data_IF_502850951801
#
_entry.id   IF_502850951801
#
_cell.length_a   1.000
_cell.length_b   1.000
_cell.length_c   1.000
_cell.angle_alpha   90.00
_cell.angle_beta   90.00
_cell.angle_gamma   90.00
#
_symmetry.space_group_name_H-M   'P 1'
#
loop_
_entity.id
_entity.type
_entity.pdbx_description
1 polymer ?
#
# COMPACT_ATOMS: atom_id res chain seq x y z
N UNK A 1 -11.93 11.06 23.23
CA UNK A 1 -11.53 11.78 22.08
C UNK A 1 -10.65 10.95 21.49
N UNK A 2 -11.05 10.44 19.84
CA UNK A 2 -10.29 10.40 18.91
C UNK A 2 -9.49 11.25 18.16
N UNK A 3 -8.28 11.17 18.11
CA UNK A 3 -6.96 12.25 17.86
C UNK A 3 -5.88 11.52 16.53
N UNK A 4 -6.09 10.38 16.28
CA UNK A 4 -5.53 9.87 15.46
C UNK A 4 -6.23 9.01 14.55
N UNK A 5 -6.46 8.24 13.47
CA UNK A 5 -6.49 7.72 12.73
C UNK A 5 -5.96 6.71 11.61
N UNK A 6 -5.56 5.15 11.51
CA UNK A 6 -4.32 4.73 10.84
C UNK A 6 -4.79 3.73 9.95
N UNK A 7 -3.81 3.02 9.35
CA UNK A 7 -3.61 2.46 9.06
C UNK A 7 -2.77 0.96 8.97
N UNK A 8 -2.20 0.30 9.29
CA UNK A 8 -1.15 -0.70 8.60
C UNK A 8 -1.12 -1.52 7.42
N UNK A 9 0.09 -1.89 7.34
CA UNK A 9 0.38 -2.33 6.07
C UNK A 9 -0.43 -3.78 5.54
N UNK A 10 -1.09 -4.57 6.93
CA UNK A 10 -2.06 -5.69 7.08
C UNK A 10 -3.23 -4.92 7.50
N UNK A 11 -3.26 -3.87 7.15
CA UNK A 11 -4.76 -3.38 7.09
C UNK A 11 -5.58 -3.66 8.04
N UNK A 12 -4.80 -3.28 9.43
CA UNK A 12 -5.34 -3.18 10.90
C UNK A 12 -5.86 -1.55 10.81
N UNK A 13 -7.11 -1.46 11.79
CA UNK A 13 -7.12 0.09 12.21
C UNK A 13 -6.45 0.30 13.22
N UNK A 14 -6.00 1.48 13.12
CA UNK A 14 -5.62 1.95 14.10
C UNK A 14 -5.87 3.37 14.81
N UNK A 15 -6.67 3.13 16.12
CA UNK A 15 -6.81 4.10 16.76
C UNK A 15 -6.51 5.06 18.14
N UNK A 16 -6.20 6.16 18.30
CA UNK A 16 -5.03 7.14 18.47
C UNK A 16 -6.17 7.69 19.64
N UNK A 17 -5.74 7.71 20.96
CA UNK A 17 -7.04 8.32 21.85
C UNK A 17 -6.42 10.00 22.25
N UNK A 18 -6.66 10.78 22.98
CA UNK A 18 -6.79 11.83 23.80
C UNK A 18 -5.76 11.61 24.32
N UNK A 19 -5.67 10.78 25.74
CA UNK A 19 -4.80 10.08 26.41
C UNK A 19 -3.38 9.23 26.20
N UNK A 20 -3.65 8.90 25.46
CA UNK A 20 -2.37 8.24 24.46
C UNK A 20 -2.49 6.55 24.61
N UNK A 21 -3.56 6.19 24.79
CA UNK A 21 -4.01 4.69 24.46
C UNK A 21 -4.37 4.47 22.84
N UNK A 22 -3.73 3.63 22.54
CA UNK A 22 -3.54 2.97 20.98
C UNK A 22 -4.09 1.81 21.06
N UNK A 23 -5.46 1.54 20.00
CA UNK A 23 -6.01 0.18 19.87
C UNK A 23 -5.54 -0.28 18.15
N UNK A 24 -5.61 -1.17 18.09
CA UNK A 24 -5.26 -1.93 17.07
C UNK A 24 -6.05 -3.24 16.32
N UNK A 25 -7.50 -2.52 15.48
CA UNK A 25 -8.15 -3.50 15.11
C UNK A 25 -8.20 -4.23 13.98
N UNK A 26 -8.33 -5.77 13.56
CA UNK A 26 -8.16 -6.23 12.17
C UNK A 26 -9.77 -6.01 12.10
N UNK A 27 -9.78 -6.05 10.96
CA UNK A 27 -10.83 -6.49 9.74
C UNK A 27 -12.28 -7.49 10.43
N UNK A 28 -12.18 -8.29 11.79
CA UNK A 28 -12.75 -9.13 12.14
C UNK A 28 -13.50 -8.20 13.37
N UNK A 29 -12.37 -7.05 13.93
CA UNK A 29 -13.30 -6.57 14.85
C UNK A 29 -11.95 -6.37 16.07
N UNK A 30 -11.24 -7.79 16.29
CA UNK A 30 -10.29 -8.18 17.31
C UNK A 30 -9.83 -6.95 17.72
N UNK A 31 -8.74 -6.98 18.62
CA UNK A 31 -8.34 -5.70 18.78
C UNK A 31 -6.61 -6.23 19.82
N UNK A 32 -5.86 -5.54 19.40
CA UNK A 32 -4.94 -5.58 20.82
C UNK A 32 -4.97 -3.60 21.31
N UNK A 33 -3.98 -3.50 22.33
CA UNK A 33 -3.83 -2.20 22.96
C UNK A 33 -2.51 -1.54 23.21
N UNK A 34 -2.33 -0.69 23.41
CA UNK A 34 -0.57 -0.30 24.07
C UNK A 34 -1.13 1.63 23.76
N UNK A 35 0.02 1.47 25.14
CA UNK A 35 -0.25 3.15 25.81
C UNK A 35 1.18 3.82 24.80
N UNK A 36 0.90 4.71 24.37
CA UNK A 36 2.24 5.65 24.30
C UNK A 36 3.16 5.92 25.08
N UNK A 37 2.53 6.24 27.05
CA UNK A 37 3.51 6.27 28.03
C UNK A 37 3.92 7.95 27.63
N UNK A 38 5.17 8.11 28.55
CA UNK A 38 5.73 9.62 28.45
C UNK A 38 5.22 10.49 28.62
N UNK A 39 4.11 10.57 29.23
CA UNK A 39 3.31 11.98 29.37
C UNK A 39 2.08 11.98 28.58
N UNK A 40 1.84 10.91 27.40
CA UNK A 40 0.66 11.07 27.03
C UNK A 40 -0.65 11.48 27.87
N UNK A 41 -0.98 10.96 28.87
CA UNK A 41 -1.92 10.84 30.06
C UNK A 41 -2.04 12.27 30.37
N UNK A 42 -0.43 13.19 30.31
CA UNK A 42 -0.74 14.19 31.20
C UNK A 42 -0.92 15.44 30.53
N UNK A 43 -0.27 15.23 29.06
CA UNK A 43 -0.32 16.45 28.54
C UNK A 43 -0.98 16.21 26.92
N UNK A 44 -1.62 15.21 26.77
CA UNK A 44 -2.63 14.62 25.88
C UNK A 44 -1.89 14.53 24.77
N UNK A 45 -2.61 13.71 23.66
CA UNK A 45 -1.85 13.99 22.07
C UNK A 45 -3.35 15.03 21.51
N UNK A 46 -1.90 15.80 20.54
CA UNK A 46 -2.22 16.33 19.83
C UNK A 46 -2.51 15.68 18.47
N UNK A 47 -2.32 15.41 17.41
CA UNK A 47 -1.84 14.67 16.41
C UNK A 47 -1.58 12.95 16.35
N UNK A 48 -1.51 12.58 15.31
CA UNK A 48 -0.45 11.71 14.67
C UNK A 48 -0.42 11.25 13.50
N UNK A 49 0.31 10.88 13.28
CA UNK A 49 1.01 10.40 11.47
C UNK A 49 1.47 9.15 11.56
N UNK A 50 1.21 7.83 10.54
CA UNK A 50 1.31 6.50 10.33
C UNK A 50 2.42 6.31 9.20
N UNK A 51 2.94 4.95 9.62
CA UNK A 51 3.35 4.51 8.34
C UNK A 51 3.24 3.33 8.06
N UNK A 52 3.88 2.41 7.68
CA UNK A 52 3.42 0.98 7.27
C UNK A 52 3.10 0.21 8.45
N UNK A 53 4.35 -0.06 9.12
CA UNK A 53 4.92 -1.00 10.74
C UNK A 53 4.69 0.27 11.81
N UNK A 54 4.46 1.61 11.77
CA UNK A 54 4.67 2.36 12.58
C UNK A 54 4.35 3.85 12.89
N UNK A 55 4.14 4.15 13.87
CA UNK A 55 3.63 5.66 13.79
C UNK A 55 4.22 6.77 14.38
N UNK A 56 3.86 8.24 14.55
CA UNK A 56 4.37 9.03 15.31
C UNK A 56 3.10 9.51 16.18
N UNK A 57 3.09 10.33 17.02
CA UNK A 57 2.48 11.11 18.09
C UNK A 57 3.00 12.35 19.02
N UNK A 58 2.50 13.38 18.51
CA UNK A 58 2.65 14.60 18.78
C UNK A 58 1.85 14.99 20.12
N UNK A 59 2.49 15.27 21.11
CA UNK A 59 2.21 15.63 22.54
C UNK A 59 1.55 17.30 22.95
N UNK A 60 1.09 17.29 23.44
CA UNK A 60 0.44 19.11 23.87
C UNK A 60 1.87 19.65 24.36
N UNK A 61 2.77 19.07 24.51
CA UNK A 61 4.26 19.73 25.25
C UNK A 61 5.30 19.98 24.27
N UNK A 62 4.86 19.86 22.62
CA UNK A 62 5.55 19.65 21.40
C UNK A 62 6.48 18.40 21.47
N UNK A 63 6.25 17.36 22.76
CA UNK A 63 7.36 16.00 22.71
C UNK A 63 6.66 15.33 21.36
N UNK A 64 7.52 14.70 21.36
CA UNK A 64 7.14 13.43 19.92
C UNK A 64 7.38 12.39 20.03
N UNK A 65 6.41 11.30 20.12
CA UNK A 65 6.48 9.88 20.70
C UNK A 65 6.43 8.91 19.25
N UNK A 66 7.51 8.30 19.34
CA UNK A 66 7.24 7.02 18.20
C UNK A 66 7.02 5.41 18.76
N UNK A 67 6.43 5.37 17.27
CA UNK A 67 6.61 3.83 17.40
C UNK A 67 6.64 2.66 16.19
N UNK A 68 7.91 2.24 16.68
CA UNK A 68 8.26 1.38 15.42
C UNK A 68 7.52 0.06 14.56
N UNK A 69 6.49 -0.23 15.53
CA UNK A 69 5.89 -1.80 15.07
C UNK A 69 4.72 -2.01 16.47
N UNK A 70 3.83 -2.11 15.17
CA UNK A 70 2.44 -2.03 15.91
C UNK A 70 2.31 -3.94 16.43
N UNK A 71 2.87 -4.72 15.98
CA UNK A 71 2.90 -6.00 16.63
C UNK A 71 3.84 -5.81 18.06
N UNK A 72 4.92 -5.38 18.24
CA UNK A 72 5.53 -5.35 19.36
C UNK A 72 5.94 -3.67 19.71
N UNK A 73 4.59 -2.82 19.90
CA UNK A 73 5.06 -1.69 20.74
C UNK A 73 6.02 -1.35 21.69
N UNK A 74 7.04 -0.82 21.04
CA UNK A 74 7.78 0.39 22.20
C UNK A 74 7.84 1.48 21.92
N UNK A 75 6.79 2.19 22.42
CA UNK A 75 7.00 3.94 22.45
C UNK A 75 8.31 4.36 23.24
N UNK A 76 8.97 5.53 22.13
CA UNK A 76 9.95 6.05 22.42
C UNK A 76 9.99 7.40 22.25
N UNK A 77 10.56 8.31 23.08
CA UNK A 77 10.74 9.83 22.93
C UNK A 77 11.94 9.84 21.39
N UNK A 78 11.35 11.19 20.61
CA UNK A 78 12.36 11.68 19.75
C UNK A 78 12.85 13.15 20.62
N UNK A 79 14.46 13.30 19.95
CA UNK A 79 14.83 14.67 20.07
C UNK A 79 13.96 15.53 20.90
N UNK A 80 14.18 16.66 21.63
CA UNK A 80 13.75 17.81 21.86
C UNK A 80 13.44 18.65 21.17
N UNK A 81 12.22 19.34 20.54
CA UNK A 81 11.73 19.93 20.33
C UNK A 81 11.84 21.54 20.59
N UNK A 82 12.12 22.73 19.76
CA UNK A 82 11.82 23.99 20.14
C UNK A 82 10.25 24.40 20.40
N UNK A 83 10.54 25.42 21.79
CA UNK A 83 9.61 25.52 22.48
C UNK A 83 8.52 26.65 21.56
N UNK A 84 8.11 26.69 20.16
CA UNK A 84 7.32 26.77 19.75
C UNK A 84 6.25 26.49 18.90
N UNK A 85 5.00 27.27 18.28
CA UNK A 85 4.19 26.88 17.93
C UNK A 85 4.45 26.27 16.72
N UNK A 86 3.81 24.35 16.72
CA UNK A 86 4.23 24.06 15.32
C UNK A 86 2.72 24.15 14.55
N UNK A 87 2.87 24.53 13.34
CA UNK A 87 1.79 25.01 12.07
C UNK A 87 1.24 23.91 11.21
N UNK A 88 2.15 23.11 11.04
CA UNK A 88 2.20 21.55 10.63
C UNK A 88 3.33 20.49 10.63
N UNK A 89 3.08 19.13 10.31
CA UNK A 89 4.00 18.32 10.60
C UNK A 89 3.96 17.41 9.62
N UNK A 90 4.61 16.75 9.17
CA UNK A 90 4.62 15.36 8.36
C UNK A 90 5.95 14.24 8.81
N UNK A 91 5.94 12.97 7.93
CA UNK A 91 6.92 12.11 8.76
C UNK A 91 7.71 11.66 7.32
N UNK A 92 8.91 11.21 7.55
CA UNK A 92 9.95 10.31 6.54
C UNK A 92 9.73 9.10 7.22
N UNK A 93 9.10 8.02 6.27
CA UNK A 93 9.55 7.03 6.69
C UNK A 93 10.72 6.26 6.86
N UNK A 94 11.07 5.59 7.83
CA UNK A 94 12.44 4.51 8.15
C UNK A 94 12.67 3.65 6.69
N UNK A 95 12.20 3.39 5.91
CA UNK A 95 12.32 3.08 4.64
C UNK A 95 13.34 3.56 3.76
N UNK A 96 12.89 4.97 4.37
CA UNK A 96 13.49 6.13 2.85
C UNK A 96 14.49 6.81 3.65
N UNK A 97 14.75 6.81 5.18
CA UNK A 97 15.95 7.64 5.36
C UNK A 97 17.12 6.71 5.58
N UNK A 98 18.14 7.46 5.16
CA UNK A 98 19.94 6.81 5.62
C UNK A 98 20.16 6.06 7.04
N UNK A 99 19.38 6.95 8.13
CA UNK A 99 19.41 6.12 9.40
C UNK A 99 18.32 4.79 9.80
N UNK A 100 17.88 4.57 9.15
CA UNK A 100 16.53 3.34 9.20
C UNK A 100 15.69 3.61 10.11
N UNK A 101 15.79 5.15 10.91
CA UNK A 101 14.75 5.61 11.77
C UNK A 101 13.88 6.80 11.47
N UNK A 102 12.81 7.10 11.54
CA UNK A 102 11.54 8.34 11.56
C UNK A 102 12.29 9.38 11.48
N UNK A 103 11.83 10.22 10.53
CA UNK A 103 12.32 11.76 10.66
C UNK A 103 10.79 12.09 10.93
N UNK A 104 10.99 13.32 11.46
CA UNK A 104 9.67 14.28 11.36
C UNK A 104 10.11 15.74 11.08
N UNK A 105 9.41 16.08 9.99
CA UNK A 105 9.50 17.67 9.92
C UNK A 105 8.28 18.29 10.59
N UNK A 106 8.83 19.31 11.25
CA UNK A 106 7.65 20.22 11.64
C UNK A 106 8.39 21.97 11.05
N UNK A 107 6.87 22.42 10.87
CA UNK A 107 6.91 23.97 10.39
C UNK A 107 6.97 24.55 12.02
N UNK A 108 7.86 25.44 12.49
CA UNK A 108 8.21 26.16 12.90
C UNK A 108 8.60 27.72 12.69
N UNK A 109 7.83 28.78 13.31
CA UNK A 109 8.11 30.20 12.73
C UNK A 109 8.07 30.01 10.77
N UNK A 110 9.37 30.86 10.16
CA UNK A 110 9.38 30.75 9.03
C UNK A 110 10.34 29.62 8.28
N UNK A 111 10.83 28.44 8.95
CA UNK A 111 11.43 27.58 8.73
C UNK A 111 11.02 25.85 8.87
N UNK A 112 11.54 24.89 8.88
CA UNK A 112 11.14 23.37 9.13
C UNK A 112 12.26 22.78 9.72
N UNK A 113 12.10 22.58 10.89
CA UNK A 113 12.83 21.56 11.45
C UNK A 113 12.19 20.18 11.42
N UNK A 114 13.66 19.42 11.19
CA UNK A 114 13.81 17.81 11.23
C UNK A 114 14.09 17.27 12.31
N UNK A 115 13.58 16.30 13.04
CA UNK A 115 13.47 15.71 14.57
C UNK A 115 13.79 13.98 14.32
N UNK A 116 14.69 13.78 14.77
CA UNK A 116 14.84 12.19 14.53
C UNK A 116 15.25 11.57 16.40
N UNK A 117 16.15 10.34 16.49
CA UNK A 117 15.78 10.36 17.63
C UNK A 117 17.25 10.66 18.33
N UNK A 118 18.16 11.22 18.00
CA UNK A 118 18.93 11.80 18.54
C UNK A 118 19.35 13.59 18.66
N UNK A 119 19.03 14.47 16.98
CA UNK A 119 19.38 15.67 17.03
C UNK A 119 17.24 15.95 16.50
N UNK A 120 17.72 17.43 16.57
CA UNK A 120 16.14 18.50 16.49
C UNK A 120 17.40 19.21 15.02
N UNK A 121 17.34 19.61 13.90
CA UNK A 121 18.09 20.77 13.14
C UNK A 121 17.26 21.19 12.11
N UNK A 122 17.43 22.67 12.54
CA UNK A 122 16.87 23.57 11.75
C UNK A 122 17.29 23.60 9.87
N UNK A 123 16.75 23.62 8.81
CA UNK A 123 16.72 23.46 7.77
C UNK A 123 16.75 24.92 7.05
N UNK A 124 16.76 25.91 7.88
CA UNK A 124 17.19 27.24 7.58
C UNK A 124 16.24 27.53 6.22
N UNK A 125 15.46 27.44 6.13
CA UNK A 125 13.97 28.21 5.35
C UNK A 125 13.26 29.27 5.51
N UNK A 126 13.07 30.43 4.93
CA UNK A 126 12.32 31.63 4.85
C UNK A 126 11.27 31.77 4.51
N UNK A 127 10.62 30.83 3.56
CA UNK A 127 9.78 30.88 3.06
C UNK A 127 8.44 30.30 3.97
N UNK A 128 8.47 29.95 4.89
CA UNK A 128 7.36 29.74 6.11
C UNK A 128 6.28 31.28 7.03
N UNK A 129 5.73 30.62 7.58
CA UNK A 129 5.08 29.31 8.47
C UNK A 129 4.34 28.73 6.94
N UNK A 130 4.54 26.99 7.17
CA UNK A 130 3.81 26.14 6.52
C UNK A 130 2.67 25.60 7.13
N UNK A 131 1.35 25.79 6.27
CA UNK A 131 0.45 25.60 6.43
C UNK A 131 0.06 23.87 6.41
N UNK A 132 0.82 23.27 5.94
CA UNK A 132 0.52 21.74 5.52
C UNK A 132 2.21 21.46 4.91
N UNK A 133 2.74 20.18 5.11
CA UNK A 133 3.53 19.68 5.04
C UNK A 133 3.21 18.23 4.83
N UNK A 134 3.85 17.60 3.67
CA UNK A 134 3.47 16.07 3.14
C UNK A 134 4.95 16.03 2.63
N UNK A 135 4.98 14.56 2.43
CA UNK A 135 6.29 13.78 2.31
C UNK A 135 5.66 12.71 0.95
N UNK A 136 6.68 13.06 -0.03
CA UNK A 136 6.05 11.93 -1.04
C UNK A 136 6.29 10.09 -0.51
N UNK A 137 5.45 9.46 -1.42
CA UNK A 137 5.36 8.00 -1.07
C UNK A 137 6.45 7.61 -0.99
N UNK A 138 7.48 7.97 -1.71
CA UNK A 138 9.03 7.48 -2.22
C UNK A 138 9.81 7.68 -1.29
N UNK A 139 9.59 9.19 -0.17
CA UNK A 139 10.02 9.63 0.58
C UNK A 139 11.21 10.58 -0.38
N UNK A 140 11.00 11.21 -1.50
CA UNK A 140 12.76 11.59 -1.86
C UNK A 140 11.90 13.57 -2.02
N UNK A 141 10.93 13.58 -2.13
CA UNK A 141 10.14 15.27 -2.00
C UNK A 141 9.34 15.28 -1.08
N UNK A 142 9.53 16.92 -0.32
CA UNK A 142 8.83 17.62 0.41
C UNK A 142 7.86 18.24 -0.32
N UNK A 143 6.66 18.30 -0.11
CA UNK A 143 5.47 19.49 -0.83
C UNK A 143 5.22 20.39 0.40
N UNK A 144 5.95 21.48 0.28
CA UNK A 144 5.64 22.88 1.60
C UNK A 144 4.65 24.18 1.03
N UNK A 145 2.97 23.93 1.67
CA UNK A 145 2.50 24.74 1.43
C UNK A 145 2.47 25.83 2.40
N UNK A 146 2.84 27.04 2.18
CA UNK A 146 2.86 28.60 3.20
C UNK A 146 1.75 29.47 3.04
N UNK A 147 1.86 29.60 4.22
CA UNK A 147 0.14 30.45 4.55
C UNK A 147 0.33 31.50 3.65
N UNK A 148 0.80 31.97 2.67
CA UNK A 148 0.97 32.96 1.29
C UNK A 148 0.17 32.49 0.31
N UNK A 149 0.01 30.88 0.47
CA UNK A 149 -0.71 30.52 -0.85
C UNK A 149 0.05 30.02 -1.79
N UNK A 150 1.49 29.74 -1.70
CA UNK A 150 2.32 29.09 -2.47
C UNK A 150 2.95 27.64 -2.09
N UNK A 151 2.61 26.79 -2.38
CA UNK A 151 3.18 25.65 -2.87
C UNK A 151 4.81 25.59 -2.69
N UNK A 152 5.47 24.69 -2.16
CA UNK A 152 6.89 24.81 -2.40
C UNK A 152 7.88 23.66 -2.35
N UNK A 153 8.10 22.99 -3.65
CA UNK A 153 8.04 21.25 -3.84
C UNK A 153 10.02 21.08 -3.74
N UNK A 154 10.10 20.56 -2.75
CA UNK A 154 12.25 20.60 -2.79
C UNK A 154 12.07 19.09 -2.54
N UNK A 155 13.40 18.45 -2.33
CA UNK A 155 13.73 17.78 -2.10
C UNK A 155 13.85 17.14 -0.85
N UNK A 156 13.91 16.05 0.19
CA UNK A 156 13.50 15.81 1.40
C UNK A 156 14.96 15.79 2.00
N UNK A 157 15.99 15.94 1.55
CA UNK A 157 16.98 16.60 2.52
C UNK A 157 17.39 17.98 2.22
N UNK A 158 16.44 18.62 1.62
CA UNK A 158 16.27 20.42 1.91
C UNK A 158 17.25 20.81 1.28
N UNK A 159 18.27 20.18 -0.13
CA UNK A 159 19.15 20.51 -0.42
C UNK A 159 18.94 21.16 -2.08
N UNK A 160 17.84 20.67 -2.41
CA UNK A 160 17.27 21.26 -4.19
C UNK A 160 15.63 22.04 -3.87
N UNK A 161 15.82 22.67 -4.31
CA UNK A 161 14.18 23.34 -4.32
C UNK A 161 14.03 22.95 -6.22
N UNK A 162 12.82 22.32 -6.00
CA UNK A 162 12.45 21.89 -7.50
C UNK A 162 11.13 22.96 -7.93
N UNK A 163 10.32 23.10 -7.50
CA UNK A 163 9.37 24.37 -8.36
C UNK A 163 8.76 24.75 -7.04
N UNK A 164 8.19 26.15 -7.82
CA UNK A 164 7.13 26.83 -6.37
C UNK A 164 5.85 26.82 -7.41
N UNK A 165 4.85 26.67 -6.80
CA UNK A 165 3.57 27.21 -7.32
C UNK A 165 2.44 27.78 -6.70
N UNK A 166 2.14 28.70 -7.48
CA UNK A 166 1.07 29.79 -6.73
C UNK A 166 -0.41 28.98 -7.47
N UNK A 167 -1.00 28.64 -5.96
CA UNK A 167 -2.58 28.09 -6.00
C UNK A 167 -3.44 28.91 -6.73
N UNK A 168 -2.98 30.64 -6.86
CA UNK A 168 -4.55 31.76 -7.09
C UNK A 168 -5.35 31.77 -5.90
N UNK A 169 -5.43 31.03 -4.69
CA UNK A 169 -6.96 30.87 -3.93
C UNK A 169 -6.33 31.50 -2.73
N UNK A 170 -7.00 32.72 -1.97
CA UNK A 170 -7.05 32.71 -0.48
C UNK A 170 -7.44 31.80 0.20
N UNK A 171 -8.64 31.19 -0.11
CA UNK A 171 -8.38 29.58 0.70
C UNK A 171 -7.15 28.58 0.89
N UNK A 172 -7.01 28.47 2.19
CA UNK A 172 -5.64 27.33 2.13
C UNK A 172 -6.62 25.93 1.77
N UNK A 173 -5.38 25.56 1.10
CA UNK A 173 -6.14 23.37 0.54
C UNK A 173 -6.43 22.69 1.45
N UNK A 174 -7.04 21.68 1.86
CA UNK A 174 -7.84 20.58 2.40
C UNK A 174 -6.27 19.91 2.61
N UNK A 175 -5.69 19.27 1.22
CA UNK A 175 -5.03 18.57 1.08
C UNK A 175 -3.83 18.80 0.31
N UNK A 176 -2.66 18.77 0.95
CA UNK A 176 -1.31 18.87 0.02
C UNK A 176 -0.88 17.38 0.26
N UNK A 177 -0.95 16.81 -0.56
CA UNK A 177 -0.60 15.32 -0.79
C UNK A 177 0.18 15.27 -2.70
N UNK A 178 0.32 13.89 -2.66
CA UNK A 178 1.18 13.95 -4.23
C UNK A 178 0.14 12.61 -5.02
N UNK A 179 0.39 12.34 -5.56
CA UNK A 179 0.08 11.58 -7.32
C UNK A 179 1.68 10.58 -7.40
N UNK A 180 1.49 9.65 -6.84
CA UNK A 180 2.79 9.32 -6.87
C UNK A 180 4.24 9.89 -6.34
N UNK A 181 4.73 10.78 -8.06
CA UNK A 181 5.97 11.44 -7.76
C UNK A 181 5.65 12.70 -8.00
N UNK A 182 4.50 13.35 -8.21
CA UNK A 182 3.59 14.45 -8.61
C UNK A 182 3.17 14.86 -7.36
N UNK A 183 3.38 16.42 -7.28
CA UNK A 183 2.60 17.29 -6.18
C UNK A 183 1.04 17.38 -6.50
N UNK A 184 0.48 17.21 -5.52
CA UNK A 184 -0.79 17.79 -5.39
C UNK A 184 -1.69 18.75 -4.29
N UNK A 185 -2.39 19.49 -4.93
CA UNK A 185 -3.05 20.22 -3.87
C UNK A 185 -4.98 19.94 -4.42
N UNK A 186 -5.18 19.61 -3.21
CA UNK A 186 -6.87 19.78 -3.21
C UNK A 186 -7.70 20.52 -2.43
N UNK A 187 -8.99 20.82 -2.48
CA UNK A 187 -9.71 21.70 -2.07
C UNK A 187 -10.78 20.94 -1.62
N UNK A 188 -12.35 21.20 -1.67
CA UNK A 188 -13.22 20.11 -1.57
C UNK A 188 -13.94 19.69 -2.83
N UNK A 189 -14.15 20.44 -3.75
CA UNK A 189 -14.61 20.29 -5.30
C UNK A 189 -13.07 20.20 -6.52
N UNK A 190 -12.55 20.81 -5.72
CA UNK A 190 -10.92 21.24 -6.86
C UNK A 190 -9.77 20.32 -6.79
N UNK A 191 -8.93 19.28 -7.61
CA UNK A 191 -8.12 18.86 -7.03
C UNK A 191 -6.69 18.95 -8.20
N UNK A 192 -5.60 19.82 -8.05
CA UNK A 192 -4.93 20.27 -8.94
C UNK A 192 -3.47 19.17 -8.75
N UNK A 193 -2.95 18.84 -9.70
CA UNK A 193 -1.38 18.12 -9.72
C UNK A 193 -0.67 19.63 -10.36
N UNK A 194 0.64 19.44 -9.75
CA UNK A 194 1.06 21.04 -9.84
C UNK A 194 2.56 20.34 -10.07
N UNK A 195 2.85 21.10 -11.55
CA UNK A 195 4.41 20.99 -11.89
C UNK A 195 5.13 22.62 -12.01
N UNK A 196 6.27 21.98 -12.63
CA UNK A 196 7.39 23.20 -12.74
C UNK A 196 6.93 24.47 -13.80
N UNK A 197 7.25 25.78 -13.76
CA UNK A 197 6.45 26.45 -14.38
C UNK A 197 5.81 27.32 -14.06
N UNK A 198 4.92 27.04 -12.79
CA UNK A 198 3.34 27.43 -13.19
C UNK A 198 1.94 26.80 -13.72
N UNK A 199 2.56 25.35 -14.07
CA UNK A 199 1.78 24.76 -14.43
C UNK A 199 0.66 23.83 -13.25
N UNK A 200 -0.55 23.25 -13.76
CA UNK A 200 -1.13 22.63 -13.38
C UNK A 200 -2.55 21.68 -14.30
N UNK A 201 -2.37 20.61 -13.63
CA UNK A 201 -3.66 19.95 -14.41
C UNK A 201 -5.01 19.98 -13.23
N UNK A 202 -5.79 20.31 -13.85
CA UNK A 202 -7.34 20.72 -12.39
C UNK A 202 -8.43 20.17 -12.69
N UNK A 203 -8.75 18.92 -11.69
CA UNK A 203 -10.10 18.04 -11.58
C UNK A 203 -10.94 18.78 -10.90
N UNK A 204 -11.95 18.93 -11.81
CA UNK A 204 -13.42 19.88 -10.73
C UNK A 204 -14.54 18.65 -10.93
N UNK A 205 -15.07 19.08 -9.45
CA UNK A 205 -15.82 17.52 -8.82
C UNK A 205 -17.03 18.32 -8.63
N UNK A 206 -18.31 18.13 -9.33
CA UNK A 206 -19.72 18.70 -9.06
C UNK A 206 -19.98 18.31 -7.47
N UNK A 207 -20.20 19.23 -6.53
CA UNK A 207 -21.47 19.26 -5.76
C UNK A 207 -20.63 17.99 -4.32
N UNK A 208 -19.81 17.38 -4.70
CA UNK A 208 -19.14 16.19 -3.76
C UNK A 208 -17.95 16.45 -3.03
N UNK A 209 -17.77 16.28 -1.56
CA UNK A 209 -16.25 16.24 -1.19
C UNK A 209 -15.59 15.39 -1.74
N UNK A 210 -14.15 15.88 -2.23
CA UNK A 210 -13.17 15.31 -2.78
C UNK A 210 -12.40 14.54 -0.97
N UNK A 211 -11.97 13.31 -1.05
CA UNK A 211 -10.70 12.94 -0.45
C UNK A 211 -9.74 12.30 -1.08
N UNK A 212 -8.58 12.99 -0.77
CA UNK A 212 -7.29 12.64 -1.79
C UNK A 212 -6.26 11.61 -0.51
N UNK A 213 -6.00 10.45 -0.74
CA UNK A 213 -5.02 9.58 -0.12
C UNK A 213 -3.68 8.79 -1.20
N UNK A 214 -2.31 9.59 -0.94
CA UNK A 214 -1.71 9.33 -1.41
C UNK A 214 -0.98 7.79 -1.49
N UNK A 215 -0.69 7.29 -2.81
CA UNK A 215 -0.68 6.00 -3.24
C UNK A 215 0.94 6.11 -4.04
N UNK A 216 1.51 5.03 -4.03
CA UNK A 216 3.09 5.17 -4.39
C UNK A 216 3.15 5.19 -6.13
N UNK A 217 2.32 4.84 -7.04
CA UNK A 217 2.48 5.26 -8.39
C UNK A 217 0.99 6.22 -8.83
N UNK A 218 -0.06 7.05 -7.68
CA UNK A 218 -0.83 7.76 -8.23
C UNK A 218 -1.68 8.09 -6.45
N UNK A 219 -2.97 8.61 -7.02
CA UNK A 219 -3.44 9.32 -6.00
C UNK A 219 -5.07 8.40 -5.76
N UNK A 220 -5.27 8.02 -5.00
CA UNK A 220 -7.08 7.74 -4.60
C UNK A 220 -7.77 9.18 -4.28
N UNK A 221 -8.63 8.89 -5.58
CA UNK A 221 -9.71 10.46 -5.03
C UNK A 221 -11.30 9.47 -4.41
N UNK A 222 -11.28 10.03 -3.40
CA UNK A 222 -12.70 9.17 -2.66
C UNK A 222 -13.76 10.33 -2.60
N UNK A 223 -15.17 9.78 -3.24
CA UNK A 223 -16.12 11.01 -3.10
C UNK A 223 -17.35 10.64 -2.60
N UNK A 224 -18.16 10.75 -2.55
CA UNK A 224 -19.49 9.98 -1.87
C UNK A 224 -20.00 8.75 -2.63
N UNK A 225 -19.56 9.09 -3.84
CA UNK A 225 -20.22 8.53 -5.47
C UNK A 225 -19.08 7.61 -5.85
N UNK A 226 -18.04 8.02 -6.10
CA UNK A 226 -16.83 7.22 -6.91
C UNK A 226 -15.72 7.70 -5.85
N UNK A 227 -15.06 5.90 -6.41
CA UNK A 227 -13.60 6.12 -5.98
C UNK A 227 -13.02 5.72 -7.20
N UNK A 228 -11.87 7.51 -7.47
CA UNK A 228 -10.84 6.56 -8.34
C UNK A 228 -9.79 7.15 -8.46
N UNK A 229 -8.83 6.21 -9.20
CA UNK A 229 -7.51 6.52 -9.45
C UNK A 229 -7.08 7.15 -10.31
N UNK A 230 -5.85 8.65 -9.74
CA UNK A 230 -5.50 9.23 -10.45
C UNK A 230 -3.91 8.83 -10.34
N UNK A 231 -3.25 8.50 -11.73
CA UNK A 231 -1.57 8.06 -11.82
C UNK A 231 -1.41 9.24 -12.98
N UNK A 232 -0.17 9.16 -13.38
CA UNK A 232 0.72 10.10 -14.73
C UNK A 232 0.59 8.48 -15.47
N UNK A 233 -0.04 9.04 -17.06
CA UNK A 233 0.09 8.59 -18.01
C UNK A 233 1.49 7.16 -17.58
N UNK A 234 1.60 6.07 -17.49
CA UNK A 234 2.90 5.23 -17.67
C UNK A 234 3.61 5.66 -19.24
N UNK A 235 4.43 5.47 -19.74
CA UNK A 235 5.35 5.70 -20.57
C UNK A 235 4.90 4.50 -21.61
N UNK A 236 5.02 3.14 -21.45
CA UNK A 236 4.39 1.80 -22.26
C UNK A 236 2.95 2.25 -22.46
N UNK A 237 2.26 2.41 -21.58
CA UNK A 237 0.81 2.69 -22.49
C UNK A 237 0.71 4.31 -22.93
N UNK A 238 1.48 4.97 -23.08
CA UNK A 238 1.83 6.67 -24.27
C UNK A 238 2.22 6.06 -25.63
N UNK A 239 3.43 5.33 -25.41
CA UNK A 239 4.31 4.81 -26.44
C UNK A 239 3.10 4.00 -27.44
N UNK A 240 2.16 3.26 -26.65
CA UNK A 240 1.14 2.13 -27.40
C UNK A 240 0.04 2.89 -27.64
N UNK A 241 -0.60 3.75 -27.28
CA UNK A 241 -1.61 4.43 -27.61
C UNK A 241 -1.62 5.98 -28.06
N UNK A 242 -0.40 6.15 -27.29
CA UNK A 242 -0.05 7.62 -27.76
C UNK A 242 0.03 8.44 -28.82
N UNK A 243 0.52 10.18 -29.42
CA UNK A 243 0.35 10.70 -30.06
C UNK A 243 -0.17 10.12 -31.35
N UNK A 244 -1.20 10.94 -32.00
CA UNK A 244 -1.59 11.14 -33.59
C UNK A 244 -0.60 11.32 -34.27
N UNK A 245 0.91 11.92 -34.23
CA UNK A 245 1.54 12.47 -35.01
C UNK A 245 2.92 11.56 -34.87
N UNK A 246 2.82 10.65 -33.95
CA UNK A 246 4.03 10.29 -33.76
C UNK A 246 4.07 8.39 -33.54
N UNK A 247 4.02 7.61 -34.61
CA UNK A 247 3.97 6.11 -34.25
C UNK A 247 4.96 5.19 -34.06
N UNK A 248 4.57 5.33 -32.77
CA UNK A 248 5.77 4.00 -32.11
C UNK A 248 5.83 2.79 -32.63
N UNK A 249 6.79 2.15 -32.67
CA UNK A 249 6.87 0.67 -32.94
C UNK A 249 5.63 -0.06 -32.02
N UNK A 250 5.48 0.30 -31.11
CA UNK A 250 4.56 -0.67 -30.26
C UNK A 250 2.98 -0.17 -30.60
N UNK A 251 2.81 1.15 -31.36
CA UNK A 251 1.45 1.68 -31.81
C UNK A 251 1.17 0.88 -33.17
N UNK A 252 2.28 0.49 -34.09
CA UNK A 252 1.75 0.14 -34.91
C UNK A 252 1.85 -1.54 -34.93
N UNK A 253 2.46 -2.12 -33.76
CA UNK A 253 2.55 -3.57 -33.57
C UNK A 253 1.20 -3.92 -32.79
N UNK A 254 0.69 -2.64 -32.14
CA UNK A 254 -0.96 -3.19 -31.87
C UNK A 254 -2.02 -2.70 -32.86
N UNK A 255 -1.64 -2.13 -33.83
CA UNK A 255 -2.30 -1.96 -35.16
C UNK A 255 -1.97 -3.06 -36.11
N UNK A 256 -0.70 -3.54 -36.61
CA UNK A 256 -0.78 -5.24 -36.92
C UNK A 256 -1.61 -5.98 -36.74
N UNK A 257 -2.07 -6.41 -35.45
CA UNK A 257 -3.14 -7.18 -34.76
C UNK A 257 -4.43 -6.44 -34.98
N UNK A 258 -4.83 -4.87 -35.35
CA UNK A 258 -6.25 -5.13 -35.92
C UNK A 258 -6.36 -5.49 -37.84
N UNK A 259 -5.39 -5.22 -38.45
CA UNK A 259 -4.95 -5.95 -39.33
C UNK A 259 -5.41 -7.10 -39.69
N UNK A 260 -4.82 -8.01 -38.58
CA UNK A 260 -4.47 -9.56 -38.76
C UNK A 260 -6.55 -10.14 -38.53
N UNK A 261 -6.15 -9.23 -37.50
CA UNK A 261 -7.86 -9.55 -37.23
C UNK A 261 -8.99 -9.49 -37.99
N UNK A 262 -8.45 -8.35 -39.49
CA UNK A 262 -9.66 -7.95 -40.66
C UNK A 262 -8.93 -8.71 -41.25
N UNK A 263 -7.90 -10.03 -41.37
CA UNK A 263 -7.90 -10.88 -42.56
C UNK A 263 -6.78 -10.25 -43.65
N UNK A 264 -6.49 -8.98 -43.09
CA UNK A 264 -5.46 -8.01 -44.21
C UNK A 264 -4.21 -8.49 -44.34
N UNK A 265 -3.10 -8.35 -45.34
CA UNK A 265 -2.24 -8.82 -45.73
C UNK A 265 -1.51 -7.67 -45.55
N UNK A 266 -1.65 -6.22 -44.58
CA UNK A 266 -1.02 -5.58 -44.60
C UNK A 266 -0.34 -6.09 -43.32
N UNK A 267 -1.06 -6.54 -42.29
CA UNK A 267 -0.47 -6.51 -41.00
C UNK A 267 0.87 -7.40 -41.23
N UNK A 268 1.51 -8.09 -42.22
CA UNK A 268 2.99 -7.83 -42.61
C UNK A 268 3.66 -6.60 -43.02
N UNK A 269 2.88 -6.33 -43.84
CA UNK A 269 3.69 -4.84 -44.25
C UNK A 269 4.15 -3.94 -42.87
N UNK A 270 3.56 -4.20 -41.87
CA UNK A 270 3.40 -3.42 -40.79
C UNK A 270 4.42 -3.74 -39.66
N UNK A 271 4.84 -5.00 -39.56
CA UNK A 271 5.44 -6.08 -39.33
C UNK A 271 7.29 -5.70 -39.78
N UNK A 272 6.95 -5.90 -41.02
CA UNK A 272 8.08 -5.64 -41.67
C UNK A 272 8.85 -3.78 -41.42
N UNK A 273 7.78 -2.95 -41.07
CA UNK A 273 7.92 -1.83 -41.00
C UNK A 273 8.81 -1.66 -39.61
N UNK A 274 8.40 -2.02 -38.67
CA UNK A 274 9.36 -1.91 -37.20
C UNK A 274 10.14 -3.13 -36.71
N UNK A 275 10.24 -3.98 -37.90
CA UNK A 275 11.42 -5.13 -37.77
C UNK A 275 12.49 -5.22 -36.84
N UNK A 276 13.01 -4.13 -37.14
CA UNK A 276 14.25 -3.56 -36.42
C UNK A 276 13.88 -3.36 -34.57
N UNK A 277 12.68 -2.89 -35.03
CA UNK A 277 12.45 -2.35 -32.73
C UNK A 277 11.21 -3.66 -32.60
N UNK A 278 10.98 -4.58 -33.40
CA UNK A 278 9.72 -5.76 -32.82
C UNK A 278 10.08 -6.01 -30.86
N UNK A 279 11.51 -6.08 -31.26
CA UNK A 279 11.34 -6.79 -29.73
C UNK A 279 11.06 -5.71 -28.61
N UNK A 280 11.45 -4.32 -28.98
CA UNK A 280 10.78 -3.48 -28.25
C UNK A 280 9.49 -3.50 -27.91
N UNK A 281 9.00 -3.10 -29.08
CA UNK A 281 7.58 -3.13 -29.40
C UNK A 281 7.20 -4.42 -28.57
N UNK A 282 7.43 -5.37 -28.55
CA UNK A 282 6.97 -6.66 -27.85
C UNK A 282 6.56 -6.29 -26.65
N UNK A 283 7.94 -5.89 -25.95
CA UNK A 283 8.04 -5.60 -24.29
C UNK A 283 7.38 -4.16 -24.02
N UNK A 284 7.04 -3.33 -24.87
CA UNK A 284 6.45 -2.05 -24.57
C UNK A 284 4.27 -2.55 -24.32
N UNK A 285 4.29 -3.66 -25.60
CA UNK A 285 2.89 -3.76 -25.71
C UNK A 285 2.91 -5.02 -24.14
N UNK A 286 3.44 -6.32 -23.84
CA UNK A 286 3.38 -6.61 -22.34
C UNK A 286 3.46 -5.73 -21.26
N UNK A 287 4.12 -4.89 -21.46
CA UNK A 287 3.95 -3.36 -19.67
C UNK A 287 2.93 -3.27 -19.88
N UNK A 288 2.92 -1.88 -21.15
CA UNK A 288 1.27 -1.68 -21.40
C UNK A 288 0.26 -2.43 -20.57
N UNK A 289 -0.03 -3.26 -20.95
CA UNK A 289 -0.94 -4.80 -20.99
C UNK A 289 -0.93 -4.86 -18.77
N UNK A 290 -0.03 -4.57 -18.47
CA UNK A 290 0.02 -4.44 -16.99
C UNK A 290 -0.74 -3.59 -16.49
N UNK A 291 -0.89 -2.11 -17.07
CA UNK A 291 -0.97 -0.62 -16.58
C UNK A 291 -2.42 -0.67 -16.43
N UNK A 292 -3.07 -1.60 -18.01
CA UNK A 292 -4.56 -1.37 -17.67
C UNK A 292 -5.46 -2.45 -16.63
N UNK A 293 -6.73 -1.61 -16.81
CA UNK A 293 -7.38 -2.09 -16.03
C UNK A 293 -8.54 -3.09 -16.37
N UNK A 294 -8.77 -2.64 -17.69
CA UNK A 294 -9.66 -2.68 -18.40
C UNK A 294 -9.26 -4.36 -19.69
N UNK A 295 -9.88 -5.21 -18.95
CA UNK A 295 -9.34 -6.74 -19.70
C UNK A 295 -9.77 -6.94 -21.14
N UNK A 296 -10.25 -5.89 -21.65
CA UNK A 296 -10.19 -5.85 -23.23
C UNK A 296 -9.38 -5.58 -24.09
N UNK A 297 -8.22 -4.67 -23.10
CA UNK A 297 -7.22 -3.60 -23.52
C UNK A 297 -6.11 -4.46 -23.54
N UNK A 298 -6.02 -5.05 -21.88
CA UNK A 298 -5.24 -6.48 -21.07
C UNK A 298 -4.77 -7.22 -22.38
N UNK A 299 -6.12 -8.03 -23.06
CA UNK A 299 -6.05 -8.85 -23.65
C UNK A 299 -5.59 -8.41 -25.34
N UNK A 300 -5.84 -7.74 -25.74
CA UNK A 300 -5.37 -6.85 -27.29
C UNK A 300 -4.36 -6.69 -26.95
N UNK A 301 -3.53 -6.36 -25.83
CA UNK A 301 -2.06 -6.09 -25.70
C UNK A 301 -1.37 -7.18 -26.00
N UNK A 302 -1.62 -8.19 -24.96
CA UNK A 302 -1.14 -9.10 -24.97
C UNK A 302 -1.11 -10.40 -26.36
N UNK A 303 -2.10 -10.06 -27.25
CA UNK A 303 -2.39 -9.92 -28.37
C UNK A 303 -1.59 -9.86 -29.23
N UNK A 304 -1.51 -8.75 -29.09
CA UNK A 304 0.12 -7.50 -29.81
C UNK A 304 1.06 -8.18 -29.75
N UNK A 305 1.28 -8.27 -28.13
CA UNK A 305 2.89 -9.09 -28.17
C UNK A 305 2.97 -10.75 -28.37
N UNK A 306 1.78 -11.45 -28.33
CA UNK A 306 2.45 -12.61 -29.15
C UNK A 306 2.10 -12.93 -30.12
N UNK A 307 1.73 -11.71 -30.91
CA UNK A 307 1.86 -11.75 -32.75
C UNK A 307 3.82 -11.33 -32.65
N UNK A 308 4.06 -10.29 -32.37
CA UNK A 308 5.36 -9.67 -32.37
C UNK A 308 5.92 -10.93 -32.20
N UNK A 309 6.08 -11.58 -30.84
CA UNK A 309 6.99 -12.79 -30.45
C UNK A 309 7.26 -13.77 -31.58
N UNK A 310 5.69 -14.05 -32.51
CA UNK A 310 6.03 -15.38 -33.18
C UNK A 310 6.49 -15.13 -34.59
N UNK A 311 7.08 -14.08 -34.77
CA UNK A 311 7.49 -13.46 -35.54
C UNK A 311 9.48 -13.60 -35.88
N UNK A 312 9.62 -13.26 -34.21
CA UNK A 312 10.59 -13.04 -33.49
C UNK A 312 11.54 -14.85 -33.33
N UNK A 313 12.95 -15.18 -34.33
CA UNK A 313 13.74 -15.92 -34.63
C UNK A 313 13.96 -16.38 -33.06
N UNK A 314 14.75 -15.58 -32.23
CA UNK A 314 15.05 -15.97 -30.30
C UNK A 314 14.22 -14.58 -29.62
N UNK A 315 13.49 -14.80 -28.64
CA UNK A 315 12.33 -14.00 -27.51
C UNK A 315 12.73 -14.42 -26.73
N UNK A 316 12.80 -14.16 -25.08
CA UNK A 316 12.86 -14.84 -24.12
C UNK A 316 11.29 -14.19 -23.78
N UNK A 317 10.49 -15.24 -23.55
CA UNK A 317 9.16 -15.26 -23.21
C UNK A 317 8.84 -14.80 -22.00
N UNK A 318 9.47 -15.48 -20.81
CA UNK A 318 9.52 -15.27 -19.22
C UNK A 318 8.86 -14.31 -18.79
N UNK A 319 9.04 -12.83 -19.65
CA UNK A 319 8.18 -11.41 -19.12
C UNK A 319 6.65 -11.67 -19.60
N UNK A 320 6.78 -12.40 -20.88
CA UNK A 320 4.83 -12.51 -21.52
C UNK A 320 4.61 -13.12 -20.71
N UNK A 321 5.00 -14.23 -20.12
CA UNK A 321 4.59 -15.64 -19.43
C UNK A 321 3.95 -14.53 -17.79
N UNK A 322 4.99 -14.30 -17.27
CA UNK A 322 4.66 -13.58 -16.08
C UNK A 322 4.09 -12.73 -15.83
N UNK A 323 3.77 -11.53 -16.89
CA UNK A 323 2.84 -10.61 -17.17
C UNK A 323 1.35 -11.61 -17.09
N UNK A 324 0.81 -12.56 -18.01
CA UNK A 324 -0.22 -13.18 -18.33
C UNK A 324 -0.26 -14.06 -16.66
N UNK A 325 0.37 -14.21 -16.33
CA UNK A 325 0.28 -14.37 -14.96
C UNK A 325 -0.07 -13.23 -13.60
N UNK A 326 0.55 -12.12 -13.75
CA UNK A 326 0.48 -11.65 -12.77
C UNK A 326 -0.89 -11.01 -13.08
N UNK A 327 -1.35 -10.55 -14.33
CA UNK A 327 -2.83 -10.59 -14.81
C UNK A 327 -3.91 -11.10 -14.48
N UNK A 328 -3.66 -12.21 -14.38
CA UNK A 328 -4.73 -13.17 -13.84
C UNK A 328 -4.89 -12.99 -12.39
N UNK A 329 -4.32 -12.68 -11.58
CA UNK A 329 -4.09 -12.49 -10.39
C UNK A 329 -4.49 -11.58 -10.02
N UNK A 330 -3.63 -10.20 -10.40
CA UNK A 330 -5.13 -8.71 -10.74
C UNK A 330 -6.09 -8.82 -10.85
N UNK A 331 -6.78 -9.81 -11.70
CA UNK A 331 -7.49 -8.93 -12.42
C UNK A 331 -9.28 -10.00 -11.49
N UNK A 332 -8.53 -11.03 -10.53
CA UNK A 332 -9.48 -12.04 -9.95
C UNK A 332 -9.52 -11.08 -8.33
N UNK A 333 -8.08 -10.37 -8.14
CA UNK A 333 -8.60 -9.30 -6.78
C UNK A 333 -9.12 -8.25 -6.81
N UNK A 334 -9.21 -7.58 -8.23
CA UNK A 334 -9.93 -6.18 -8.43
C UNK A 334 -11.45 -6.65 -8.54
N UNK A 335 -11.72 -7.96 -8.70
CA UNK A 335 -13.13 -8.13 -8.57
C UNK A 335 -14.04 -7.66 -7.53
N UNK A 336 -15.26 -7.09 -8.24
CA UNK A 336 -15.73 -6.09 -6.54
C UNK A 336 -16.20 -6.96 -5.80
N UNK A 337 -16.45 -8.26 -5.98
CA UNK A 337 -16.79 -9.00 -4.96
C UNK A 337 -15.70 -9.32 -3.48
N UNK A 338 -14.08 -8.93 -4.00
CA UNK A 338 -13.08 -8.98 -3.32
C UNK A 338 -12.82 -7.80 -3.19
N UNK A 339 -13.00 -6.64 -4.06
CA UNK A 339 -12.73 -5.35 -3.43
C UNK A 339 -11.19 -5.01 -3.36
N UNK A 340 -10.23 -5.77 -4.21
CA UNK A 340 -8.92 -5.06 -3.85
C UNK A 340 -8.62 -4.12 -5.49
N UNK A 341 -8.75 -3.18 -5.32
CA UNK A 341 -8.25 -2.53 -6.88
C UNK A 341 -6.48 -2.16 -6.30
N UNK A 342 -6.41 -2.63 -6.19
CA UNK A 342 -4.68 -2.70 -7.01
C UNK A 342 -4.32 -2.47 -8.14
N UNK A 343 -3.19 -1.42 -8.48
CA UNK A 343 -2.02 -1.34 -9.42
C UNK A 343 -1.15 -2.45 -9.99
N UNK A 344 -0.32 -2.60 -10.86
CA UNK A 344 0.62 -3.07 -11.35
C UNK A 344 1.85 -3.08 -10.03
N UNK A 345 1.93 -1.90 -10.34
CA UNK A 345 2.96 -1.57 -9.48
C UNK A 345 2.83 -1.97 -7.62
N UNK A 346 1.77 -1.70 -7.34
CA UNK A 346 0.93 -1.80 -5.93
C UNK A 346 0.99 -3.31 -5.84
N UNK A 347 0.69 -4.16 -6.74
CA UNK A 347 0.74 -5.52 -6.71
C UNK A 347 1.99 -6.48 -6.88
N UNK A 348 3.18 -5.67 -6.95
CA UNK A 348 4.55 -5.99 -7.13
C UNK A 348 5.41 -5.70 -5.79
N UNK A 349 4.97 -4.61 -5.16
CA UNK A 349 5.57 -3.73 -4.15
C UNK A 349 4.82 -4.43 -2.76
N UNK A 350 3.45 -4.96 -2.78
CA UNK A 350 2.58 -5.91 -1.64
C UNK A 350 3.18 -7.01 -1.91
N UNK A 351 3.56 -7.68 -2.96
CA UNK A 351 4.08 -9.29 -3.14
C UNK A 351 2.44 -9.70 -2.85
N UNK A 352 2.86 -11.08 -3.71
CA UNK A 352 1.86 -12.34 -3.95
C UNK A 352 1.60 -13.00 -2.39
N UNK A 353 2.26 -13.10 -1.60
CA UNK A 353 2.23 -13.69 0.35
C UNK A 353 1.43 -12.43 1.06
N UNK A 354 2.00 -11.34 0.63
CA UNK A 354 0.72 -10.31 1.42
C UNK A 354 -0.43 -10.32 0.92
N UNK A 355 -0.35 -10.29 -0.52
CA UNK A 355 -2.19 -10.46 -0.83
C UNK A 355 -3.08 -11.62 -0.26
N UNK A 356 -2.12 -13.25 -0.19
CA UNK A 356 -2.81 -13.87 0.44
C UNK A 356 -3.03 -13.60 2.01
N UNK A 357 -2.41 -12.99 2.40
CA UNK A 357 -2.61 -12.65 3.67
C UNK A 357 -3.78 -11.78 3.85
N UNK A 358 -3.97 -10.69 3.15
CA UNK A 358 -5.11 -9.91 3.04
C UNK A 358 -6.31 -10.54 2.47
N UNK A 359 -6.37 -11.71 1.29
CA UNK A 359 -7.41 -12.35 1.52
C UNK A 359 -7.90 -13.30 2.76
N UNK A 360 -6.70 -13.73 3.57
CA UNK A 360 -7.23 -14.81 4.65
C UNK A 360 -8.09 -13.46 5.84
N UNK A 361 -7.54 -12.30 6.34
CA UNK A 361 -8.33 -11.77 6.67
C UNK A 361 -9.45 -11.05 6.43
N UNK A 362 -10.10 -11.61 5.31
CA UNK A 362 -11.22 -11.19 4.32
C UNK A 362 -12.18 -12.44 4.90
N UNK A 363 -11.34 -13.54 4.92
CA UNK A 363 -12.08 -15.15 5.03
C UNK A 363 -11.58 -15.78 3.42
N UNK A 364 -11.40 -14.67 2.51
CA UNK A 364 -11.63 -15.78 1.04
C UNK A 364 -10.81 -16.54 0.92
N UNK A 365 -10.96 -17.75 2.01
CA UNK A 365 -9.54 -19.26 1.42
C UNK A 365 -9.95 -19.82 0.38
N UNK A 366 -10.95 -19.70 -0.71
CA UNK A 366 -10.95 -20.42 -1.91
C UNK A 366 -10.30 -19.84 -3.02
N UNK A 367 -10.18 -18.42 -2.80
CA UNK A 367 -9.53 -17.46 -4.12
C UNK A 367 -8.30 -17.41 -2.92
N UNK A 368 -7.52 -17.40 -2.10
CA UNK A 368 -6.79 -17.68 -1.76
C UNK A 368 -5.61 -19.14 -1.73
N UNK A 369 -6.74 -19.68 -1.58
CA UNK A 369 -5.70 -21.10 -2.17
C UNK A 369 -5.73 -21.33 -3.93
N UNK A 370 -6.91 -20.90 -4.83
CA UNK A 370 -6.47 -20.50 -6.15
C UNK A 370 -5.40 -20.17 -6.53
N UNK A 371 -4.63 -18.56 -5.33
CA UNK A 371 -4.05 -18.11 -6.67
C UNK A 371 -2.85 -18.83 -5.48
N UNK A 372 -2.74 -19.09 -5.06
CA UNK A 372 -0.97 -19.62 -3.95
C UNK A 372 -1.10 -21.07 -4.42
N UNK A 373 -2.13 -21.95 -5.14
CA UNK A 373 -1.84 -22.94 -5.47
C UNK A 373 -1.27 -22.24 -7.43
N UNK A 374 -2.19 -21.56 -8.08
CA UNK A 374 -1.22 -20.89 -9.44
C UNK A 374 -0.02 -20.78 -9.39
N UNK A 375 0.61 -19.58 -8.65
CA UNK A 375 1.42 -19.43 -8.61
C UNK A 375 2.72 -20.49 -7.62
N UNK A 376 2.02 -21.40 -7.57
CA UNK A 376 2.94 -22.43 -6.24
C UNK A 376 3.74 -21.92 -5.25
N UNK A 377 2.96 -21.18 -4.79
CA UNK A 377 3.41 -20.76 -2.98
C UNK A 377 2.94 -21.57 -2.29
N UNK A 378 3.57 -21.68 -1.11
CA UNK A 378 3.37 -22.81 0.04
C UNK A 378 1.21 -22.28 0.40
N UNK A 379 0.02 -23.62 0.90
CA UNK A 379 -0.50 -23.01 1.55
C UNK A 379 -0.66 -23.38 2.58
N UNK A 380 0.24 -23.97 3.20
CA UNK A 380 -0.38 -24.80 4.58
C UNK A 380 -0.48 -23.29 6.15
N UNK A 381 -0.57 -22.43 5.49
CA UNK A 381 -0.53 -21.31 6.22
C UNK A 381 -1.81 -20.66 6.47
N UNK A 382 -2.34 -20.88 5.16
CA UNK A 382 -4.07 -20.84 4.42
C UNK A 382 -4.79 -21.51 5.46
N UNK A 383 -4.26 -23.37 5.30
CA UNK A 383 -5.12 -24.28 5.98
C UNK A 383 -5.28 -23.80 7.36
N UNK A 384 -3.80 -23.53 8.29
CA UNK A 384 -3.62 -22.94 9.80
C UNK A 384 -4.64 -21.96 9.95
N UNK A 385 -4.78 -20.59 9.48
CA UNK A 385 -5.59 -19.60 9.45
C UNK A 385 -7.05 -19.99 9.69
N UNK A 386 -7.29 -20.80 8.31
CA UNK A 386 -8.70 -21.13 7.95
C UNK A 386 -9.20 -21.92 9.34
N UNK A 387 -8.59 -22.93 10.17
CA UNK A 387 -8.41 -23.89 11.00
C UNK A 387 -8.70 -22.49 12.24
N UNK A 388 -7.69 -22.16 12.49
CA UNK A 388 -7.37 -21.28 13.63
C UNK A 388 -8.65 -20.70 13.79
N UNK A 389 -9.32 -19.54 12.71
CA UNK A 389 -10.66 -19.19 12.36
C UNK A 389 -11.55 -20.28 12.88
N UNK A 390 -11.72 -21.34 12.38
CA UNK A 390 -12.96 -22.01 12.67
C UNK A 390 -12.90 -22.37 13.88
N UNK A 391 -11.81 -22.73 14.76
CA UNK A 391 -11.49 -22.88 15.97
C UNK A 391 -12.18 -20.98 17.14
N UNK A 392 -11.86 -20.56 16.70
CA UNK A 392 -12.04 -19.10 17.40
C UNK A 392 -13.49 -19.23 16.97
N UNK A 393 -14.08 -18.91 16.14
CA UNK A 393 -15.77 -19.21 15.96
C UNK A 393 -16.59 -19.79 15.94
N UNK A 394 -15.95 -21.01 15.82
CA UNK A 394 -16.95 -21.99 15.52
C UNK A 394 -18.06 -22.23 17.31
N UNK A 395 -19.37 -22.37 16.75
CA UNK A 395 -20.59 -22.69 17.52
C UNK A 395 -20.54 -23.98 17.96
N UNK A 396 -20.02 -25.14 17.15
CA UNK A 396 -19.91 -26.45 17.28
C UNK A 396 -19.05 -26.50 18.61
N UNK A 397 -19.20 -27.95 18.98
CA UNK A 397 -18.51 -28.35 20.41
C UNK A 397 -17.30 -28.96 19.75
N UNK A 398 -16.28 -28.75 20.86
CA UNK A 398 -14.93 -29.56 20.85
C UNK A 398 -14.46 -30.90 19.65
N UNK A 399 -14.90 -32.19 20.01
CA UNK A 399 -15.46 -32.97 19.47
C UNK A 399 -15.76 -33.09 17.64
N UNK A 400 -16.86 -31.84 17.37
CA UNK A 400 -17.10 -31.81 15.85
C UNK A 400 -16.06 -30.75 15.34
N UNK A 401 -15.37 -29.75 16.17
CA UNK A 401 -14.31 -29.03 15.76
C UNK A 401 -12.94 -29.55 15.22
N UNK A 402 -12.82 -30.45 15.77
CA UNK A 402 -11.23 -31.10 16.06
C UNK A 402 -11.49 -32.17 14.88
N UNK A 403 -12.86 -33.27 14.57
CA UNK A 403 -12.66 -33.88 13.82
C UNK A 403 -12.96 -33.23 11.82
N UNK A 404 -13.85 -31.92 12.03
CA UNK A 404 -13.77 -31.39 10.78
C UNK A 404 -12.29 -30.63 10.85
N UNK A 405 -11.45 -29.92 11.90
CA UNK A 405 -10.28 -29.72 11.28
C UNK A 405 -9.04 -30.98 11.03
N UNK A 406 -8.86 -32.34 11.42
CA UNK A 406 -7.96 -33.12 11.09
C UNK A 406 -8.74 -33.82 9.94
N UNK A 407 -10.03 -34.18 9.41
CA UNK A 407 -10.28 -34.14 8.29
C UNK A 407 -9.50 -33.26 6.89
N UNK A 408 -9.95 -32.08 7.12
CA UNK A 408 -9.43 -31.33 6.48
C UNK A 408 -8.38 -30.87 6.03
N UNK A 409 -7.51 -31.18 7.06
CA UNK A 409 -5.34 -31.16 7.19
C UNK A 409 -5.18 -32.34 7.10
N UNK A 410 -5.77 -33.19 7.14
CA UNK A 410 -5.02 -34.75 6.91
C UNK A 410 -4.88 -34.86 5.30
N UNK A 411 -3.17 -35.37 5.08
CA UNK A 411 -2.79 -35.96 4.37
C UNK A 411 -2.29 -34.36 3.56
N UNK A 412 -2.70 -32.97 4.20
CA UNK A 412 -1.73 -31.59 3.65
C UNK A 412 -0.36 -31.68 4.42
N UNK A 413 0.92 -31.38 3.55
CA UNK A 413 2.23 -30.91 3.60
C UNK A 413 2.11 -29.87 4.65
N UNK A 414 3.25 -29.61 5.47
CA UNK A 414 3.79 -28.57 6.10
C UNK A 414 2.82 -27.75 7.15
N UNK A 415 1.84 -28.71 7.52
CA UNK A 415 0.44 -28.19 8.44
C UNK A 415 0.98 -28.18 9.68
N UNK A 416 1.18 -27.11 10.75
CA UNK A 416 1.74 -27.33 12.20
C UNK A 416 0.23 -27.02 13.24
N UNK A 417 -0.33 -27.87 14.03
CA UNK A 417 -1.57 -28.21 14.44
C UNK A 417 -1.10 -27.63 15.96
N UNK A 418 -0.04 -27.33 16.02
CA UNK A 418 0.83 -26.63 17.79
C UNK A 418 0.01 -25.15 17.14
N UNK A 419 0.22 -24.01 16.11
CA UNK A 419 -0.27 -22.91 16.59
C UNK A 419 -1.69 -22.77 16.46
N UNK A 420 -2.92 -23.81 15.73
CA UNK A 420 -4.69 -24.23 15.89
C UNK A 420 -4.43 -24.79 17.17
N UNK A 421 -4.41 -25.79 17.92
CA UNK A 421 -4.13 -25.97 19.21
C UNK A 421 -3.82 -24.46 20.16
N UNK A 422 -2.82 -23.86 20.14
CA UNK A 422 -2.60 -22.62 20.46
C UNK A 422 -3.80 -21.60 20.31
N UNK A 423 -4.26 -21.09 19.56
CA UNK A 423 -5.33 -20.59 19.74
C UNK A 423 -6.23 -21.21 20.01
N UNK A 424 -7.06 -22.50 20.19
CA UNK A 424 -7.65 -23.01 21.30
C UNK A 424 -7.40 -23.14 21.96
N UNK A 425 -6.60 -22.67 22.88
CA UNK A 425 -5.89 -22.63 24.51
C UNK A 425 -6.59 -21.14 24.72
N UNK A 426 -5.96 -20.24 24.16
CA UNK A 426 -6.34 -18.77 23.70
C UNK A 426 -7.57 -18.52 24.23
N UNK A 427 -8.72 -19.76 23.19
CA UNK A 427 -9.91 -19.30 22.93
C UNK A 427 -11.08 -19.85 24.43
N UNK A 428 -10.09 -20.56 25.28
CA UNK A 428 -10.34 -21.39 26.66
C UNK A 428 -11.00 -22.79 26.41
N UNK A 429 -11.06 -23.45 25.32
CA UNK A 429 -11.14 -24.57 24.78
C UNK A 429 -9.98 -25.58 24.99
N UNK A 430 -9.24 -25.58 26.31
CA UNK A 430 -8.36 -26.27 26.51
C UNK A 430 -8.47 -28.06 26.17
N UNK A 431 -9.77 -28.55 25.87
CA UNK A 431 -9.60 -29.72 25.90
C UNK A 431 -9.28 -30.17 24.51
N UNK A 432 -10.25 -28.76 24.00
CA UNK A 432 -10.02 -29.35 21.83
C UNK A 432 -8.54 -28.66 21.57
N UNK A 433 -7.69 -27.81 22.74
CA UNK A 433 -6.41 -27.87 22.14
C UNK A 433 -5.62 -28.87 22.50
N UNK A 434 -5.80 -29.92 23.60
CA UNK A 434 -5.14 -31.15 24.11
C UNK A 434 -5.51 -32.21 22.59
N UNK A 435 -6.46 -32.26 22.27
CA UNK A 435 -6.86 -32.89 21.10
C UNK A 435 -6.34 -32.55 19.62
N UNK A 436 -6.29 -31.54 19.74
CA UNK A 436 -5.72 -30.83 18.11
C UNK A 436 -3.95 -31.11 18.71
N UNK A 437 -3.63 -30.90 19.64
CA UNK A 437 -1.82 -30.99 19.84
C UNK A 437 -1.69 -32.26 19.70
N UNK A 438 -2.22 -33.63 19.68
CA UNK A 438 -1.85 -34.85 19.95
C UNK A 438 -2.09 -35.15 18.11
N UNK A 439 -2.38 -34.03 17.04
CA UNK A 439 -2.39 -34.38 15.69
C UNK A 439 -0.83 -33.99 15.30
N UNK A 440 -0.20 -33.35 16.13
CA UNK A 440 1.08 -32.50 15.80
C UNK A 440 2.32 -33.29 15.39
N UNK A 441 2.28 -33.29 14.06
CA UNK A 441 3.54 -34.33 13.67
C UNK A 441 5.10 -34.26 14.00
N UNK A 442 5.34 -32.76 14.79
CA UNK A 442 6.74 -32.59 15.13
C UNK A 442 6.73 -32.64 16.79
N UNK A 443 6.86 -33.80 17.36
CA UNK A 443 6.40 -33.75 18.93
C UNK A 443 7.99 -33.05 19.67
N UNK A 444 8.77 -32.23 19.15
CA UNK A 444 9.25 -30.63 19.37
C UNK A 444 8.61 -29.58 19.76
N UNK A 445 7.23 -29.95 18.74
CA UNK A 445 6.33 -28.47 19.24
C UNK A 445 5.48 -28.93 20.40
N UNK A 446 4.93 -30.15 20.44
CA UNK A 446 3.98 -30.45 21.46
C UNK A 446 4.51 -29.93 22.79
N UNK A 447 5.85 -30.55 23.27
CA UNK A 447 6.26 -30.02 24.58
C UNK A 447 5.88 -28.55 25.26
N UNK A 448 6.58 -27.45 24.12
CA UNK A 448 6.15 -26.01 24.68
C UNK A 448 4.60 -25.59 25.66
N UNK A 449 3.88 -26.15 24.62
CA UNK A 449 2.88 -25.78 24.45
C UNK A 449 2.10 -26.52 25.32
N UNK A 450 2.49 -28.02 26.08
CA UNK A 450 1.64 -28.36 27.07
C UNK A 450 2.02 -28.08 28.48
N UNK A 451 3.61 -27.54 28.34
CA UNK A 451 3.91 -26.75 29.49
C UNK A 451 3.88 -25.69 30.10
N UNK A 452 3.20 -24.73 29.03
CA UNK A 452 2.44 -23.46 28.93
C UNK A 452 1.24 -23.38 29.55
N UNK A 453 -0.06 -25.37 29.30
CA UNK A 453 -0.95 -25.51 29.19
C UNK A 453 -1.34 -25.52 30.57
N UNK A 454 0.05 -26.49 31.62
CA UNK A 454 0.38 -27.32 33.05
C UNK A 454 0.75 -26.15 33.82
N UNK A 455 1.40 -25.23 33.69
CA UNK A 455 1.67 -23.89 34.04
C UNK A 455 0.55 -22.83 34.92
N UNK A 456 -0.68 -23.29 34.01
CA UNK A 456 -2.09 -22.37 34.17
C UNK A 456 -2.90 -23.49 34.62
N UNK A 457 -2.81 -24.24 34.37
CA UNK A 457 -4.11 -24.87 35.70
C UNK A 457 -3.32 -24.79 36.91
#
# INVERSE_FOLDING_TARGET
RIKGLGWSEDESLLVVTADGNVRCYDLQGDFSNFSLGHGADNYGVESCRFYDNGMVALLGNNSLVTVSSYAEPRPKLLATTPEAEIHSWAIISPDHTLSRSVEVLLSIASTVYVVDATDCEDRFLDSGPFSHISVSPDGRYVNLYSKTGTAHVITSDFQEPLFEHNSDSQTPPKYVEWCGTDALIAWEDEVHVIGPGDQSLSYIYDSTRVHVISEHDGARLITNDFCEFLERIPTDTLDVFGHASESSPASILLDAVGQLELESPKADDYIQLIRANLTEAVDTCVNAAGREFNIKWQKRLLKAASFGKSVLDIYNSDDFVDMCETLRVLNAIRDFNVGMPLSFEQYHRLTPEKIIRRLLQRHDYLLALKIAGYLKLPTDRIYVHWASTKVRNGAENDDTICRLVVERLSGKPGISFEEIARTAYHEGRGRLATELLNHEPRGGRQVPLLLDMEEDE
#
